data_IF_262277634643
#
_entry.id   IF_262277634643
#
_cell.length_a   1.000
_cell.length_b   1.000
_cell.length_c   1.000
_cell.angle_alpha   90.00
_cell.angle_beta   90.00
_cell.angle_gamma   90.00
#
_symmetry.space_group_name_H-M   'P 1'
#
loop_
_entity.id
_entity.type
_entity.pdbx_description
1 polymer ?
#
# COMPACT_ATOMS: atom_id res chain seq x y z
N UNK A 1 -20.04 -8.31 -0.65
CA UNK A 1 -20.41 -6.99 -0.83
C UNK A 1 -18.72 -7.01 0.01
N UNK A 2 -18.06 -6.05 -1.28
CA UNK A 2 -16.63 -6.01 -1.09
C UNK A 2 -16.69 -5.01 0.92
N UNK A 3 -15.86 -6.15 1.61
CA UNK A 3 -14.78 -5.82 3.01
C UNK A 3 -15.27 -4.07 3.05
N UNK A 4 -15.87 -3.40 4.14
CA UNK A 4 -16.10 -2.04 4.05
C UNK A 4 -15.02 -0.93 3.77
N UNK A 5 -13.48 -1.10 4.44
CA UNK A 5 -12.58 -1.00 4.43
C UNK A 5 -12.09 -0.69 2.74
N UNK A 6 -12.21 -1.56 1.73
CA UNK A 6 -12.12 -1.51 0.61
C UNK A 6 -13.03 -0.42 -0.35
N UNK A 7 -14.54 -0.72 0.00
CA UNK A 7 -15.20 0.51 -0.33
C UNK A 7 -14.70 1.94 -0.05
N UNK A 8 -14.21 1.93 1.32
CA UNK A 8 -13.80 3.25 1.41
C UNK A 8 -12.64 3.74 0.79
N UNK A 9 -11.51 3.15 0.86
CA UNK A 9 -10.55 3.04 -0.72
C UNK A 9 -10.77 3.24 -1.74
N UNK A 10 -11.63 2.63 -1.73
CA UNK A 10 -12.54 3.19 -3.73
C UNK A 10 -13.20 4.23 -3.39
N UNK A 11 -14.13 5.06 -2.06
CA UNK A 11 -14.31 6.13 -2.89
C UNK A 11 -13.54 7.08 -2.30
N UNK A 12 -12.44 6.84 -2.10
CA UNK A 12 -11.26 7.73 -1.52
C UNK A 12 -10.61 7.94 -3.09
N UNK A 13 -10.69 7.50 -3.84
CA UNK A 13 -9.93 7.67 -5.23
C UNK A 13 -10.76 8.72 -5.78
N UNK A 14 -12.05 9.58 -5.86
CA UNK A 14 -12.63 10.66 -6.37
C UNK A 14 -12.55 11.96 -5.51
N UNK A 15 -12.23 11.44 -3.95
CA UNK A 15 -11.56 12.85 -2.90
C UNK A 15 -10.59 12.74 -2.28
N UNK A 16 -9.43 12.82 -2.94
CA UNK A 16 -8.25 13.40 -2.77
C UNK A 16 -7.95 14.16 -1.95
N UNK A 17 -7.26 14.36 -0.24
CA UNK A 17 -6.73 15.14 0.01
C UNK A 17 -6.04 15.12 1.27
N UNK A 18 -5.26 15.86 1.51
CA UNK A 18 -4.06 15.25 2.37
C UNK A 18 -4.41 15.19 3.73
N UNK A 19 -5.27 14.76 4.37
CA UNK A 19 -5.89 14.42 5.20
C UNK A 19 -5.81 12.66 5.06
N UNK A 20 -6.09 12.54 3.48
CA UNK A 20 -5.69 10.57 3.85
C UNK A 20 -4.35 10.10 3.72
N UNK A 21 -3.05 11.20 3.91
CA UNK A 21 -1.59 11.10 3.99
C UNK A 21 -1.36 10.18 5.22
N UNK A 22 -1.60 10.24 6.10
CA UNK A 22 -1.41 9.54 7.07
C UNK A 22 -1.98 8.51 6.93
N UNK A 23 -3.54 7.70 7.34
CA UNK A 23 -4.58 7.13 7.31
C UNK A 23 -4.19 5.80 6.37
N UNK A 24 -3.61 6.40 5.45
CA UNK A 24 -3.32 5.45 3.99
C UNK A 24 -2.19 4.79 4.61
N UNK A 25 -0.40 5.75 4.84
CA UNK A 25 0.40 5.15 5.43
C UNK A 25 0.70 4.04 6.33
N UNK A 26 -0.51 3.93 7.88
CA UNK A 26 -0.76 3.27 8.46
C UNK A 26 -1.71 1.69 7.72
N UNK A 27 -2.00 1.97 6.78
CA UNK A 27 -2.62 0.77 5.99
C UNK A 27 -1.48 -0.30 6.01
N UNK A 28 -0.03 -0.03 5.65
CA UNK A 28 0.81 -0.78 4.91
C UNK A 28 1.83 -1.10 6.46
N UNK A 29 1.17 -0.83 7.98
CA UNK A 29 1.68 -0.56 9.15
C UNK A 29 0.93 -2.57 9.47
N UNK A 30 -0.04 -3.29 8.65
CA UNK A 30 -0.43 -4.58 9.30
C UNK A 30 -0.02 -5.69 8.59
N UNK A 31 0.33 -7.01 8.71
CA UNK A 31 0.62 -8.06 8.12
C UNK A 31 -1.01 -8.75 8.01
N UNK A 32 -1.69 -8.15 7.03
CA UNK A 32 -2.76 -8.92 6.53
C UNK A 32 -3.23 -9.23 5.05
N UNK A 33 -3.50 -10.12 5.03
CA UNK A 33 -3.07 -10.88 3.83
C UNK A 33 -4.23 -10.35 2.90
N UNK A 34 -4.55 -9.34 2.16
CA UNK A 34 -5.78 -8.46 1.71
C UNK A 34 -5.01 -7.76 0.59
N UNK A 35 -4.53 -9.02 -0.36
CA UNK A 35 -3.95 -8.46 -1.35
C UNK A 35 -4.80 -7.19 -2.59
N UNK A 36 -6.14 -7.59 -2.48
CA UNK A 36 -7.49 -6.43 -3.40
C UNK A 36 -6.97 -5.44 -2.41
N UNK A 37 -6.85 -5.04 -1.00
CA UNK A 37 -6.61 -4.01 -0.17
C UNK A 37 -5.24 -3.15 -0.67
N UNK A 38 -4.56 -3.92 -0.62
CA UNK A 38 -2.83 -3.21 -0.96
C UNK A 38 -3.16 -2.70 -2.34
N UNK A 39 -3.32 -3.52 -3.59
CA UNK A 39 -3.33 -3.03 -4.94
C UNK A 39 -4.29 -1.84 -4.52
N UNK A 40 -5.30 -1.47 -3.94
CA UNK A 40 -6.05 -0.62 -3.81
C UNK A 40 -5.46 0.86 -3.22
N UNK A 41 -4.33 0.22 -2.28
CA UNK A 41 -3.68 1.33 -1.33
C UNK A 41 -2.82 1.81 -2.07
N UNK A 42 -2.36 0.94 -2.66
CA UNK A 42 -0.89 1.46 -3.87
C UNK A 42 -1.51 2.41 -5.07
N UNK A 43 -2.85 2.33 -5.57
CA UNK A 43 -3.47 2.93 -5.94
C UNK A 43 -3.80 4.25 -5.88
N UNK A 44 -4.51 4.28 -4.70
CA UNK A 44 -4.38 5.62 -3.75
C UNK A 44 -2.83 6.39 -3.54
N UNK A 45 -1.92 5.62 -3.46
CA UNK A 45 -0.46 5.91 -3.49
C UNK A 45 -0.30 7.59 -4.82
N UNK A 46 -0.41 6.14 -5.72
CA UNK A 46 0.16 6.84 -7.08
C UNK A 46 -1.15 8.08 -7.30
N UNK A 47 -2.17 8.09 -6.56
CA UNK A 47 -2.94 9.21 -7.05
C UNK A 47 -2.82 10.63 -6.15
N UNK A 48 -2.58 10.01 -4.83
CA UNK A 48 -2.24 11.33 -4.15
C UNK A 48 -0.74 11.59 -4.17
N UNK A 49 0.09 10.74 -4.40
CA UNK A 49 1.55 10.95 -5.50
C UNK A 49 1.66 12.46 -6.19
N UNK A 50 0.29 11.86 -7.35
CA UNK A 50 0.40 12.84 -8.85
C UNK A 50 -0.20 13.50 -8.25
N UNK A 51 -1.50 13.85 -7.14
CA UNK A 51 -2.06 15.39 -6.77
C UNK A 51 -0.91 16.29 -6.25
N UNK A 52 -0.69 15.89 -5.14
CA UNK A 52 0.41 16.29 -3.95
C UNK A 52 1.84 15.89 -4.17
N UNK A 53 2.89 16.28 -5.15
CA UNK A 53 4.06 15.44 -5.52
C UNK A 53 5.16 15.67 -4.05
N UNK A 54 5.09 17.13 -3.81
CA UNK A 54 5.93 17.28 -2.52
C UNK A 54 5.69 16.84 -1.17
N UNK A 55 4.63 17.36 -0.63
CA UNK A 55 3.86 17.23 0.43
C UNK A 55 3.60 15.63 0.92
N UNK A 56 3.01 14.83 0.25
CA UNK A 56 3.22 13.42 0.30
C UNK A 56 4.35 13.11 0.09
N UNK A 57 5.12 12.90 -0.65
CA UNK A 57 6.38 12.27 -0.94
C UNK A 57 6.84 12.40 -0.07
N UNK A 58 7.59 13.77 0.89
CA UNK A 58 7.96 14.39 2.08
C UNK A 58 7.68 13.24 3.32
N UNK A 59 6.01 12.88 3.11
CA UNK A 59 5.64 11.91 4.30
C UNK A 59 5.97 10.43 4.04
N UNK A 60 5.86 10.00 2.46
CA UNK A 60 6.31 8.52 2.00
C UNK A 60 7.64 8.46 2.91
N UNK A 61 8.77 9.10 2.28
CA UNK A 61 10.04 9.16 2.60
C UNK A 61 10.58 9.19 4.42
N UNK A 62 9.85 9.73 4.97
CA UNK A 62 9.67 9.96 6.23
C UNK A 62 9.17 8.32 7.26
N UNK A 63 7.91 8.14 6.18
CA UNK A 63 7.58 6.55 6.62
C UNK A 63 8.42 5.66 6.21
N UNK A 64 8.94 5.71 4.96
CA UNK A 64 10.16 4.53 5.11
C UNK A 64 11.04 4.34 5.65
N UNK A 65 11.86 5.87 5.85
CA UNK A 65 13.25 5.95 6.75
C UNK A 65 12.70 5.45 8.42
N UNK A 66 11.83 5.46 9.08
CA UNK A 66 10.75 5.11 9.86
C UNK A 66 10.83 3.28 10.01
N UNK A 67 10.35 2.99 8.88
CA UNK A 67 10.65 1.65 9.02
C UNK A 67 11.84 0.91 8.86
N UNK A 68 12.77 1.51 7.85
CA UNK A 68 14.05 0.86 7.45
C UNK A 68 14.63 0.81 9.23
N UNK A 69 14.49 2.00 9.74
CA UNK A 69 15.50 1.80 11.39
C UNK A 69 14.57 0.95 12.37
N UNK A 70 13.02 0.74 12.36
CA UNK A 70 12.39 -0.02 13.03
C UNK A 70 12.71 -1.83 12.68
N UNK A 71 13.31 -1.62 11.67
CA UNK A 71 13.74 -3.29 10.68
C UNK A 71 12.05 -3.77 10.57
N UNK A 72 11.26 -3.12 10.11
CA UNK A 72 10.35 -3.78 10.05
C UNK A 72 9.59 -4.48 9.10
N UNK A 73 8.73 -5.30 8.93
CA UNK A 73 9.02 -6.50 8.20
C UNK A 73 6.91 -6.15 7.42
N UNK A 74 6.14 -5.33 7.78
CA UNK A 74 5.22 -4.97 6.96
C UNK A 74 5.24 -4.26 5.62
N UNK A 75 3.83 -4.50 4.53
CA UNK A 75 4.43 -4.55 3.56
C UNK A 75 4.63 -2.64 2.93
N UNK A 76 5.11 -1.80 3.83
CA UNK A 76 5.54 -0.39 3.30
C UNK A 76 6.29 -0.73 1.73
N UNK A 77 6.38 -1.50 1.09
CA UNK A 77 7.11 -1.96 -0.27
C UNK A 77 5.89 -0.61 -0.72
N UNK A 78 4.65 -0.89 -0.84
CA UNK A 78 3.61 -0.64 -1.57
C UNK A 78 3.57 1.11 -1.66
N UNK A 79 4.46 1.68 -0.53
CA UNK A 79 4.36 3.00 -1.12
C UNK A 79 5.43 3.74 -1.35
N UNK A 80 6.48 2.61 -2.31
CA UNK A 80 7.34 3.16 -3.41
C UNK A 80 6.92 3.21 -4.28
N UNK A 81 5.68 3.00 -4.80
CA UNK A 81 4.62 4.01 -6.23
C UNK A 81 4.56 5.41 -5.93
N UNK A 82 5.06 5.83 -5.00
CA UNK A 82 5.07 7.68 -4.85
C UNK A 82 6.33 8.21 -5.27
N UNK A 83 7.34 7.11 -5.81
CA UNK A 83 8.52 7.47 -6.38
C UNK A 83 8.50 8.10 -7.84
N UNK A 84 7.52 7.29 -8.14
CA UNK A 84 7.16 7.77 -9.59
C UNK A 84 7.23 9.13 -9.80
N UNK A 85 6.46 9.84 -9.28
CA UNK A 85 5.98 11.83 -8.94
C UNK A 85 7.27 12.12 -8.25
N UNK A 86 8.23 11.71 -7.58
CA UNK A 86 9.59 12.34 -6.83
C UNK A 86 10.06 13.24 -8.24
N UNK A 87 10.21 14.79 -7.23
CA UNK A 87 10.39 16.22 -7.79
C UNK A 87 12.52 15.77 -7.54
N UNK A 88 13.26 16.94 -8.27
CA UNK A 88 14.79 16.98 -8.07
C UNK A 88 15.33 16.89 -6.08
N UNK A 89 14.95 17.66 -5.84
CA UNK A 89 15.14 18.03 -4.33
C UNK A 89 14.62 16.76 -3.64
N UNK A 90 14.12 15.35 -4.14
CA UNK A 90 13.77 14.70 -3.09
C UNK A 90 14.83 13.95 -3.47
N UNK A 91 15.97 13.74 -4.10
CA UNK A 91 16.63 12.57 -4.88
C UNK A 91 18.14 12.44 -3.97
N UNK A 92 18.23 13.78 -3.42
CA UNK A 92 19.58 13.11 -2.37
C UNK A 92 19.34 11.98 -1.25
N UNK A 93 18.05 12.56 -0.86
CA UNK A 93 17.48 11.63 0.29
C UNK A 93 16.91 10.26 -0.33
N UNK A 94 16.50 9.74 -1.23
CA UNK A 94 15.91 8.88 -1.91
C UNK A 94 17.33 8.05 -2.16
N UNK A 95 18.31 8.59 -2.57
CA UNK A 95 19.56 7.61 -2.86
C UNK A 95 20.12 7.22 -1.50
N UNK A 96 19.72 8.13 -0.41
CA UNK A 96 20.76 8.04 0.98
C UNK A 96 20.09 6.63 1.33
N UNK A 97 19.11 6.33 1.02
CA UNK A 97 17.93 5.10 1.85
C UNK A 97 18.98 3.87 1.25
N UNK A 98 19.72 4.03 0.00
CA UNK A 98 19.88 2.84 -0.26
C UNK A 98 21.48 2.35 0.41
N UNK A 99 21.88 3.56 1.10
CA UNK A 99 22.91 3.13 1.73
C UNK A 99 23.01 2.75 2.86
N UNK A 100 21.16 2.06 3.47
CA UNK A 100 20.85 1.44 5.04
C UNK A 100 21.59 0.28 4.93
N UNK A 101 21.58 -0.35 5.75
CA UNK A 101 22.07 -1.78 5.74
C UNK A 101 21.06 -2.61 6.27
N UNK A 102 19.79 -1.96 6.61
CA UNK A 102 18.72 -2.61 7.36
C UNK A 102 17.56 -2.36 5.96
N UNK A 103 17.81 -2.00 5.48
CA UNK A 103 16.87 -1.76 4.30
C UNK A 103 15.94 -2.73 3.74
N UNK A 104 14.98 -3.30 3.67
CA UNK A 104 14.16 -4.12 3.29
C UNK A 104 13.73 -3.96 1.41
N UNK A 105 13.19 -4.96 0.80
CA UNK A 105 13.03 -4.49 -0.50
C UNK A 105 13.68 -3.83 -1.15
N UNK A 106 15.19 -3.99 -1.08
CA UNK A 106 15.85 -2.68 -1.95
C UNK A 106 15.86 -3.22 -3.15
N UNK A 107 15.47 -4.41 -3.47
CA UNK A 107 15.22 -4.75 -5.25
C UNK A 107 13.96 -4.12 -5.84
N UNK A 108 13.21 -4.21 -5.15
CA UNK A 108 11.95 -3.40 -5.67
C UNK A 108 12.03 -1.62 -5.37
N UNK A 109 12.57 -1.38 -4.64
CA UNK A 109 13.43 -0.13 -4.77
C UNK A 109 14.16 0.69 -5.36
N UNK A 110 15.04 -0.27 -6.19
CA UNK A 110 15.95 -0.24 -7.32
C UNK A 110 15.27 -0.62 -8.17
N UNK A 111 14.07 -1.11 -8.72
CA UNK A 111 13.31 -1.43 -9.55
C UNK A 111 12.46 -0.29 -10.17
N UNK A 112 11.81 0.59 -9.18
CA UNK A 112 11.35 1.59 -9.39
C UNK A 112 12.18 3.29 -9.84
N UNK A 113 13.41 3.19 -8.88
CA UNK A 113 14.32 4.35 -9.34
C UNK A 113 15.20 4.12 -10.60
N UNK A 114 15.55 2.61 -11.03
CA UNK A 114 15.55 2.26 -12.50
C UNK A 114 14.64 2.64 -13.60
N UNK A 115 13.47 2.57 -13.28
CA UNK A 115 12.50 2.91 -14.28
C UNK A 115 12.52 4.82 -14.76
N UNK A 116 12.53 5.55 -13.18
CA UNK A 116 12.94 6.87 -13.43
C UNK A 116 14.22 7.54 -14.52
N UNK A 117 14.94 6.20 -14.88
CA UNK A 117 16.15 6.40 -15.75
C UNK A 117 16.85 7.63 -15.47
N UNK A 118 16.88 8.42 -14.28
CA UNK A 118 17.84 9.62 -14.22
C UNK A 118 19.22 9.45 -13.73
N UNK A 119 20.10 10.32 -14.71
CA UNK A 119 21.64 10.05 -14.35
C UNK A 119 22.15 10.09 -12.46
N UNK A 120 22.08 11.07 -12.16
CA UNK A 120 22.10 10.69 -10.70
C UNK A 120 22.09 9.21 -10.36
N UNK A 121 20.79 8.59 -10.48
CA UNK A 121 20.35 7.41 -9.99
C UNK A 121 21.76 6.64 -10.60
N UNK A 122 21.71 6.04 -12.01
CA UNK A 122 22.78 5.57 -12.44
C UNK A 122 24.57 5.97 -11.81
N UNK A 123 24.62 7.12 -11.10
CA UNK A 123 25.88 7.11 -10.73
C UNK A 123 25.66 6.45 -9.17
N UNK A 124 24.39 6.58 -8.43
CA UNK A 124 24.26 5.95 -7.30
C UNK A 124 24.37 4.35 -7.46
N UNK A 125 23.55 3.60 -8.31
CA UNK A 125 23.59 2.63 -8.98
C UNK A 125 25.13 1.77 -8.62
N UNK A 126 25.78 2.38 -9.74
CA UNK A 126 27.30 2.09 -9.69
C UNK A 126 28.13 2.04 -8.81
N UNK A 127 27.86 3.00 -7.65
CA UNK A 127 28.67 3.30 -6.64
C UNK A 127 27.99 2.12 -5.71
N UNK A 128 26.73 1.70 -5.40
CA UNK A 128 26.40 0.74 -4.00
C UNK A 128 26.37 -1.09 -4.97
N UNK A 129 26.48 -0.93 -6.31
CA UNK A 129 26.47 -2.62 -6.61
C UNK A 129 27.48 -3.32 -5.85
N UNK A 130 28.80 -3.04 -5.99
CA UNK A 130 29.76 -3.72 -4.94
C UNK A 130 29.44 -4.22 -3.89
N UNK A 131 28.46 -3.69 -2.63
CA UNK A 131 28.13 -3.80 -1.32
C UNK A 131 26.91 -4.91 -2.00
N UNK A 132 26.41 -4.92 -3.31
CA UNK A 132 25.72 -6.50 -3.32
C UNK A 132 25.94 -7.79 -4.03
N UNK A 133 27.70 -7.50 -4.02
CA UNK A 133 28.16 -8.62 -4.82
C UNK A 133 27.62 -9.86 -4.31
N UNK A 134 27.20 -11.09 -5.21
CA UNK A 134 26.53 -12.46 -4.90
C UNK A 134 25.02 -12.53 -4.43
N UNK A 135 24.72 -10.88 -4.50
CA UNK A 135 23.43 -10.83 -4.31
C UNK A 135 22.02 -10.69 -5.20
N UNK A 136 21.10 -11.20 -5.06
CA UNK A 136 19.95 -10.62 -6.33
C UNK A 136 19.90 -9.48 -6.89
N UNK A 137 19.89 -8.49 -5.56
CA UNK A 137 20.15 -6.90 -5.93
C UNK A 137 21.34 -6.36 -6.99
N UNK A 138 22.43 -7.47 -6.93
CA UNK A 138 23.35 -6.84 -7.78
C UNK A 138 23.23 -6.69 -9.26
N UNK A 139 22.46 -8.21 -9.49
CA UNK A 139 21.90 -8.28 -10.54
C UNK A 139 20.96 -7.70 -11.81
N UNK A 140 19.41 -6.72 -10.38
CA UNK A 140 18.95 -6.35 -10.60
C UNK A 140 19.55 -4.70 -10.99
N UNK A 141 20.67 -4.40 -10.21
CA UNK A 141 21.36 -2.87 -10.33
C UNK A 141 21.87 -2.96 -11.02
N UNK A 142 23.16 -4.42 -12.22
CA UNK A 142 23.76 -4.15 -13.38
C UNK A 142 22.50 -4.31 -14.40
N UNK A 143 21.46 -5.33 -14.05
CA UNK A 143 20.72 -5.06 -15.37
C UNK A 143 19.93 -3.13 -15.48
N UNK A 144 20.04 -2.48 -14.67
CA UNK A 144 19.24 -1.43 -14.83
C UNK A 144 21.04 -0.41 -15.32
N UNK A 145 21.75 -0.43 -15.07
CA UNK A 145 23.12 0.39 -15.13
C UNK A 145 23.23 -0.13 -16.95
N UNK A 146 23.40 -1.30 -16.91
CA UNK A 146 23.13 -1.40 -18.63
C UNK A 146 22.29 -0.85 -19.53
N UNK A 147 20.95 -0.68 -19.10
CA UNK A 147 19.61 0.14 -19.79
C UNK A 147 20.04 1.54 -19.30
N UNK A 148 20.70 1.89 -18.85
CA UNK A 148 21.11 3.67 -18.56
C UNK A 148 22.23 3.93 -19.39
N UNK A 149 23.56 2.88 -19.53
CA UNK A 149 24.42 3.13 -20.63
C UNK A 149 23.96 2.78 -21.84
N UNK A 150 22.79 2.10 -22.28
CA UNK A 150 22.68 1.94 -23.04
C UNK A 150 22.88 0.75 -24.51
N UNK A 151 23.36 -0.61 -23.27
CA UNK A 151 23.98 -1.49 -23.68
C UNK A 151 22.54 -2.79 -24.04
N UNK A 152 21.52 -2.36 -23.52
CA UNK A 152 20.16 -2.88 -23.34
C UNK A 152 19.17 -1.65 -23.77
N UNK A 153 18.93 -2.69 -25.17
CA UNK A 153 18.19 -0.91 -26.24
C UNK A 153 16.49 -1.42 -26.37
N UNK A 154 16.16 -2.58 -25.72
CA UNK A 154 14.48 -2.84 -25.51
C UNK A 154 13.85 -3.10 -24.26
N UNK A 155 14.33 -2.39 -23.45
CA UNK A 155 13.59 -1.61 -22.45
C UNK A 155 12.85 -1.21 -22.44
N UNK A 156 11.70 -1.09 -22.01
CA UNK A 156 10.37 -0.70 -21.72
C UNK A 156 10.32 -0.36 -20.05
N UNK A 157 9.84 1.16 -20.31
CA UNK A 157 10.05 1.75 -19.06
C UNK A 157 9.08 1.77 -18.04
N UNK A 158 9.07 1.33 -16.97
CA UNK A 158 8.27 0.68 -16.12
C UNK A 158 7.13 2.28 -15.80
N UNK A 159 6.24 2.45 -15.30
CA UNK A 159 4.89 3.10 -15.07
C UNK A 159 4.25 3.50 -13.57
N UNK A 160 3.67 4.15 -12.98
CA UNK A 160 2.99 4.00 -11.84
C UNK A 160 1.99 2.81 -11.94
N UNK A 161 1.34 2.17 -11.21
CA UNK A 161 0.50 1.21 -11.19
C UNK A 161 -0.92 2.52 -11.54
N UNK A 162 -1.04 3.30 -10.69
CA UNK A 162 -2.02 4.84 -11.09
C UNK A 162 -2.21 4.81 -12.77
N UNK A 163 -1.18 4.49 -13.48
CA UNK A 163 -1.37 4.46 -14.56
C UNK A 163 -1.99 3.94 -15.72
N UNK A 164 -1.60 2.53 -15.26
CA UNK A 164 -1.90 1.66 -15.64
C UNK A 164 -3.56 0.76 -15.32
N UNK A 165 -3.85 1.14 -14.50
CA UNK A 165 -5.28 0.51 -13.70
C UNK A 165 -6.26 1.18 -14.25
N UNK A 166 -7.39 1.01 -14.95
CA UNK A 166 -8.56 1.37 -15.04
C UNK A 166 -8.87 2.49 -14.37
N UNK A 167 -9.33 3.69 -14.89
CA UNK A 167 -9.70 4.83 -13.79
C UNK A 167 -11.15 4.27 -13.26
N UNK A 168 -11.96 3.70 -13.89
CA UNK A 168 -12.93 3.45 -13.56
C UNK A 168 -12.93 2.59 -12.47
N UNK A 169 -12.85 2.40 -11.26
CA UNK A 169 -12.99 1.10 -10.49
C UNK A 169 -13.94 0.09 -10.93
N UNK A 170 -15.04 0.74 -10.94
CA UNK A 170 -16.20 -0.55 -12.04
C UNK A 170 -15.55 -1.89 -12.56
N UNK A 171 -14.93 -1.43 -13.52
CA UNK A 171 -14.23 -2.34 -15.02
C UNK A 171 -13.34 -2.89 -13.70
N UNK A 172 -12.21 -2.55 -13.30
CA UNK A 172 -11.44 -2.96 -12.27
C UNK A 172 -11.64 -3.99 -11.41
N UNK A 173 -12.68 -3.65 -10.53
CA UNK A 173 -13.34 -4.89 -9.71
C UNK A 173 -14.88 -5.77 -10.30
N UNK A 174 -15.17 -5.45 -11.11
CA UNK A 174 -16.63 -5.65 -11.04
C UNK A 174 -16.35 -7.51 -11.53
N UNK A 175 -15.23 -7.97 -12.23
CA UNK A 175 -14.49 -9.62 -12.27
C UNK A 175 -14.25 -9.76 -10.80
N UNK A 176 -14.41 -9.31 -9.89
CA UNK A 176 -13.80 -9.94 -8.60
C UNK A 176 -15.63 -9.92 -7.75
N UNK A 177 -16.09 -9.39 -8.10
CA UNK A 177 -17.71 -9.34 -7.56
C UNK A 177 -18.18 -10.64 -7.26
N UNK A 178 -18.10 -11.60 -7.68
CA UNK A 178 -18.10 -13.08 -7.16
C UNK A 178 -17.37 -13.63 -6.13
N UNK A 179 -15.82 -13.00 -5.93
CA UNK A 179 -14.95 -13.80 -4.74
C UNK A 179 -15.58 -12.89 -3.53
N UNK A 180 -16.28 -11.89 -3.87
CA UNK A 180 -17.03 -11.05 -2.85
C UNK A 180 -18.45 -11.07 -2.60
N UNK A 181 -19.13 -11.83 -3.26
CA UNK A 181 -20.36 -11.97 -3.27
C UNK A 181 -20.32 -13.51 -2.11
N UNK A 182 -19.65 -14.60 -2.05
CA UNK A 182 -19.43 -15.74 -1.35
C UNK A 182 -19.11 -15.92 0.05
N UNK A 183 -18.86 -14.30 0.45
CA UNK A 183 -18.48 -13.93 2.26
C UNK A 183 -20.18 -13.44 2.65
N UNK A 184 -21.02 -14.45 2.08
CA UNK A 184 -22.37 -14.11 2.47
C UNK A 184 -21.82 -15.14 4.12
N UNK A 185 -21.24 -14.60 5.39
CA UNK A 185 -21.54 -15.31 6.19
C UNK A 185 -23.43 -14.46 6.38
N UNK A 186 -24.24 -15.52 6.77
CA UNK A 186 -25.47 -15.04 6.94
C UNK A 186 -25.40 -13.65 8.53
N UNK A 187 -25.71 -12.87 8.11
CA UNK A 187 -25.64 -12.29 9.59
C UNK A 187 -26.37 -12.79 10.15
N UNK A 188 -26.27 -13.28 11.22
CA UNK A 188 -26.59 -14.10 12.26
C UNK A 188 -27.46 -12.78 13.04
N UNK A 189 -29.08 -13.16 12.43
CA UNK A 189 -30.09 -12.50 13.25
C UNK A 189 -29.95 -12.49 14.45
N UNK A 190 -29.11 -11.33 15.54
CA UNK A 190 -29.44 -11.99 16.90
C UNK A 190 -30.86 -12.73 17.19
N UNK A 191 -30.90 -13.69 18.06
CA UNK A 191 -32.08 -14.07 18.32
C UNK A 191 -33.31 -13.46 18.65
N UNK A 192 -34.16 -13.42 17.90
CA UNK A 192 -35.06 -12.06 18.22
C UNK A 192 -35.61 -12.35 19.40
N UNK A 193 -35.15 -12.15 20.45
CA UNK A 193 -35.46 -12.56 21.88
C UNK A 193 -37.23 -11.84 22.17
N UNK A 194 -38.22 -12.32 21.84
CA UNK A 194 -39.30 -11.71 22.36
C UNK A 194 -39.03 -10.66 24.22
N UNK A 195 -39.95 -9.73 24.13
CA UNK A 195 -39.64 -8.99 25.53
C UNK A 195 -40.33 -9.61 26.96
N UNK A 196 -41.26 -11.20 26.46
CA UNK A 196 -41.69 -12.03 27.06
C UNK A 196 -41.19 -13.45 27.48
N UNK A 197 -40.19 -13.51 26.41
CA UNK A 197 -39.46 -15.12 26.65
C UNK A 197 -38.64 -15.09 27.49
N UNK A 198 -38.22 -16.25 27.96
CA UNK A 198 -36.60 -16.24 28.79
C UNK A 198 -35.64 -15.67 28.25
N UNK A 199 -34.88 -14.46 29.18
CA UNK A 199 -33.45 -14.09 29.16
C UNK A 199 -32.11 -14.59 28.87
N UNK A 200 -31.93 -14.67 27.97
CA UNK A 200 -31.28 -15.54 27.41
C UNK A 200 -29.55 -15.38 27.89
N UNK A 201 -29.34 -14.30 28.93
CA UNK A 201 -28.69 -14.59 30.35
C UNK A 201 -28.51 -15.68 31.22
N UNK A 202 -29.16 -16.63 30.92
CA UNK A 202 -29.34 -17.56 31.91
C UNK A 202 -30.20 -16.97 33.23
N UNK A 203 -31.00 -16.37 33.85
CA UNK A 203 -31.32 -15.53 35.08
C UNK A 203 -32.70 -16.42 35.45
N UNK A 204 -33.51 -17.05 34.75
CA UNK A 204 -35.15 -17.79 34.58
C UNK A 204 -35.73 -16.50 34.46
N UNK A 205 -35.37 -15.12 34.24
CA UNK A 205 -36.31 -14.05 34.34
C UNK A 205 -36.73 -13.72 32.73
N UNK A 206 -37.90 -13.23 32.85
CA UNK A 206 -38.36 -12.49 31.21
C UNK A 206 -37.36 -11.68 30.83
N UNK A 207 -37.09 -11.21 29.45
CA UNK A 207 -36.22 -10.59 29.01
C UNK A 207 -36.64 -9.08 29.16
N UNK A 208 -37.82 -8.46 28.94
CA UNK A 208 -38.07 -7.61 29.44
C UNK A 208 -37.87 -6.89 31.39
N UNK A 209 -37.59 -8.34 32.00
CA UNK A 209 -37.50 -7.24 33.48
C UNK A 209 -36.15 -8.20 33.88
N UNK A 210 -35.18 -8.05 32.42
CA UNK A 210 -33.76 -8.88 32.79
C UNK A 210 -32.74 -7.70 31.85
N UNK A 211 -32.15 -8.04 31.25
CA UNK A 211 -31.30 -7.27 30.12
C UNK A 211 -32.11 -6.26 29.86
N UNK A 212 -33.55 -6.35 29.21
CA UNK A 212 -33.85 -5.06 28.24
C UNK A 212 -33.89 -4.02 30.06
N UNK A 213 -33.99 -3.85 30.90
CA UNK A 213 -34.14 -2.91 32.02
C UNK A 213 -32.19 -2.32 31.98
N UNK A 214 -31.63 -3.12 31.86
CA UNK A 214 -30.23 -2.54 32.29
C UNK A 214 -29.37 -1.92 30.70
N UNK A 215 -30.35 -2.23 29.41
CA UNK A 215 -30.34 -1.12 28.54
C UNK A 215 -30.88 0.06 28.35
N UNK A 216 -31.31 0.75 29.30
CA UNK A 216 -31.85 1.89 29.72
C UNK A 216 -31.16 3.26 30.78
#
# INVERSE_FOLDING_TARGET
MLPAPLWYAVVAEKHLSEELFEPLLEMFTTEEDWDVMNEQAVYLVGLLAKAFPGAFLEKVLFFIEENIKKENKTPYIFCFEALYYAEDNHFERIHAMLDKENFHWVDHYVRVLGDLMRKDTLVKFKEILPKFEGKHTAIELQYYIDVMEGKITDFQKGVAFCEMRDPEWKNHYQHMEQMFASAQSPIQQEVKVNRNDACPCGSGKKYKNCCLQKLS
#
